data_IF_816555665897
#
_entry.id   IF_816555665897
#
_cell.length_a   1.000
_cell.length_b   1.000
_cell.length_c   1.000
_cell.angle_alpha   90.00
_cell.angle_beta   90.00
_cell.angle_gamma   90.00
#
_symmetry.space_group_name_H-M   'P 1'
#
loop_
_entity.id
_entity.type
_entity.pdbx_description
1 polymer ?
#
# COMPACT_ATOMS: atom_id res chain seq x y z
N UNK A 1 5.99 13.46 -19.41
CA UNK A 1 7.38 12.01 -18.99
C UNK A 1 6.55 11.76 -18.24
N UNK A 2 5.34 10.76 -18.41
CA UNK A 2 4.27 9.80 -17.63
C UNK A 2 5.21 8.52 -16.71
N UNK A 3 5.70 9.06 -15.68
CA UNK A 3 6.62 8.58 -14.06
C UNK A 3 5.63 7.80 -14.32
N UNK A 4 6.32 6.41 -14.51
CA UNK A 4 5.12 5.31 -13.63
C UNK A 4 5.50 5.43 -12.09
N UNK A 5 4.45 5.99 -11.53
CA UNK A 5 4.35 5.98 -9.99
C UNK A 5 4.22 4.72 -9.30
N UNK A 6 3.72 4.09 -9.98
CA UNK A 6 3.76 2.34 -9.07
C UNK A 6 5.15 1.61 -10.03
N UNK A 7 5.57 1.79 -9.35
CA UNK A 7 6.67 0.46 -9.24
C UNK A 7 6.72 -0.51 -8.56
N UNK A 8 6.78 -1.97 -9.09
CA UNK A 8 6.65 -3.22 -8.65
C UNK A 8 7.19 -3.55 -7.24
N UNK A 9 8.39 -2.65 -6.97
CA UNK A 9 9.38 -2.73 -5.95
C UNK A 9 8.72 -1.81 -4.38
N UNK A 10 7.77 -1.48 -4.77
CA UNK A 10 6.13 -0.91 -3.81
C UNK A 10 5.12 -1.58 -3.45
N UNK A 11 4.97 -2.39 -4.20
CA UNK A 11 4.34 -3.25 -3.97
C UNK A 11 3.54 -4.32 -2.94
N UNK A 12 2.70 -4.01 -1.78
CA UNK A 12 1.91 -4.73 -0.33
C UNK A 12 1.30 -6.01 -1.15
N UNK A 13 0.29 -5.39 -1.78
CA UNK A 13 -0.85 -6.39 -1.84
C UNK A 13 -1.97 -5.45 -3.04
N UNK A 14 -3.18 -6.40 -2.85
CA UNK A 14 -4.24 -5.77 -3.63
C UNK A 14 -5.29 -5.95 -2.86
N UNK A 15 -6.68 -4.71 -3.25
CA UNK A 15 -7.61 -4.68 -2.78
C UNK A 15 -8.36 -5.98 -3.15
N UNK A 16 -8.81 -6.41 -1.96
CA UNK A 16 -10.24 -7.91 -2.12
C UNK A 16 -11.47 -7.57 -2.27
N UNK A 17 -11.73 -6.47 -1.29
CA UNK A 17 -13.03 -5.65 -1.15
C UNK A 17 -13.01 -3.99 -0.89
N UNK A 18 -14.05 -3.42 -1.66
CA UNK A 18 -14.22 -2.12 -1.15
C UNK A 18 -15.46 -2.06 -0.74
N UNK A 19 -15.54 -0.91 0.26
CA UNK A 19 -16.95 -0.45 0.81
C UNK A 19 -17.11 0.90 0.71
N UNK A 20 -17.83 1.41 1.03
CA UNK A 20 -17.76 3.39 1.80
C UNK A 20 -16.66 3.45 2.76
N UNK A 21 -16.72 2.57 3.74
CA UNK A 21 -16.38 2.74 5.29
C UNK A 21 -14.73 2.44 5.22
N UNK A 22 -14.67 1.33 4.46
CA UNK A 22 -12.99 0.62 4.48
C UNK A 22 -12.75 -0.29 3.13
N UNK A 23 -11.57 -0.38 2.85
CA UNK A 23 -10.89 -1.64 1.41
C UNK A 23 -10.31 -2.33 2.70
N UNK A 24 -10.35 -3.62 2.41
CA UNK A 24 -9.45 -4.78 2.80
C UNK A 24 -8.47 -4.92 1.51
N UNK A 25 -7.20 -5.38 2.32
CA UNK A 25 -6.03 -5.19 1.42
C UNK A 25 -5.45 -6.38 1.69
N UNK A 26 -5.01 -7.50 0.64
CA UNK A 26 -4.55 -8.83 1.05
C UNK A 26 -2.92 -8.96 0.74
N UNK A 27 -2.41 -8.78 1.89
CA UNK A 27 -0.80 -9.15 1.73
C UNK A 27 -0.21 -10.60 1.02
N UNK A 28 0.02 -10.90 -0.16
CA UNK A 28 0.19 -12.11 -0.86
C UNK A 28 1.52 -12.48 0.40
N UNK A 29 2.61 -12.11 0.85
CA UNK A 29 3.26 -12.38 1.72
C UNK A 29 3.86 -11.86 2.72
N UNK A 30 3.90 -12.29 4.19
CA UNK A 30 4.62 -12.12 5.29
C UNK A 30 5.90 -10.26 5.01
N UNK A 31 6.61 -11.38 3.81
CA UNK A 31 7.74 -10.61 3.61
C UNK A 31 7.63 -9.67 2.80
N UNK A 32 6.30 -8.67 2.14
CA UNK A 32 6.26 -7.58 1.61
C UNK A 32 5.76 -6.66 2.63
N UNK A 33 5.51 -6.96 4.20
CA UNK A 33 5.41 -5.91 5.31
C UNK A 33 7.18 -5.79 5.96
N UNK A 34 8.35 -6.59 5.31
CA UNK A 34 9.34 -6.34 5.63
C UNK A 34 9.85 -4.39 5.51
N UNK A 35 10.57 -4.14 6.61
CA UNK A 35 11.07 -2.49 5.99
C UNK A 35 11.39 -2.86 4.70
N UNK A 36 11.84 -1.58 4.39
CA UNK A 36 11.84 -1.60 2.69
C UNK A 36 12.67 -0.14 2.54
N UNK A 37 13.48 0.45 1.66
CA UNK A 37 14.34 1.52 2.34
C UNK A 37 13.84 2.83 0.98
N UNK A 38 13.52 3.75 1.09
CA UNK A 38 13.12 4.78 0.21
C UNK A 38 13.49 6.17 0.31
N UNK A 39 13.96 6.87 -0.66
CA UNK A 39 15.14 7.93 -0.57
C UNK A 39 15.59 7.98 0.88
N UNK A 40 16.39 7.03 1.52
CA UNK A 40 17.06 6.84 2.60
C UNK A 40 16.39 6.92 4.12
N UNK A 41 15.16 6.94 3.63
CA UNK A 41 14.09 6.22 4.78
C UNK A 41 13.55 5.13 4.72
N UNK A 42 13.59 4.30 5.91
CA UNK A 42 13.36 3.19 6.32
C UNK A 42 11.36 3.09 6.50
N UNK A 43 11.19 2.40 5.28
CA UNK A 43 9.65 2.75 5.34
C UNK A 43 9.35 1.03 5.63
N UNK A 44 8.19 0.78 6.81
CA UNK A 44 7.31 -0.42 7.35
C UNK A 44 6.93 -0.43 6.57
N UNK A 45 5.96 -1.49 5.00
CA UNK A 45 5.50 -1.91 4.88
C UNK A 45 3.90 -2.45 5.74
N UNK A 46 3.19 -2.36 5.86
CA UNK A 46 2.08 -2.31 6.61
C UNK A 46 2.06 -1.76 8.06
N UNK A 47 2.25 -1.43 8.47
CA UNK A 47 2.24 -0.32 9.30
C UNK A 47 0.98 0.24 10.38
N UNK A 48 0.62 -0.46 11.11
CA UNK A 48 -1.02 0.31 11.53
C UNK A 48 -0.40 1.74 11.57
N UNK A 49 -1.16 2.83 11.41
CA UNK A 49 -0.62 4.37 11.22
C UNK A 49 -0.62 5.01 10.41
N UNK A 50 0.39 3.90 9.30
CA UNK A 50 1.28 4.55 8.10
C UNK A 50 -0.03 4.42 7.13
N UNK A 51 0.56 5.29 5.45
CA UNK A 51 -0.66 6.10 4.94
C UNK A 51 0.15 4.57 3.71
N UNK A 52 -0.58 4.14 2.45
CA UNK A 52 -0.05 3.13 1.31
C UNK A 52 -1.49 4.09 0.08
N UNK A 53 -0.34 4.26 -0.55
CA UNK A 53 -0.99 4.74 -2.12
C UNK A 53 -2.03 3.15 -2.83
N UNK A 54 -3.29 3.61 -3.24
CA UNK A 54 -4.03 2.62 -3.71
C UNK A 54 -4.35 3.17 -5.12
N UNK A 55 -4.03 2.35 -6.11
CA UNK A 55 -4.32 2.15 -7.46
C UNK A 55 -5.65 2.31 -7.75
N UNK A 56 -6.30 3.27 -8.41
CA UNK A 56 -7.47 3.20 -9.22
C UNK A 56 -7.56 3.84 -10.43
N UNK A 57 -8.64 3.02 -11.58
CA UNK A 57 -8.99 3.54 -12.77
C UNK A 57 -8.17 4.90 -13.23
N UNK A 58 -8.51 5.31 -12.96
CA UNK A 58 -8.66 7.00 -13.22
C UNK A 58 -7.96 8.20 -11.86
N UNK A 59 -8.18 7.86 -10.43
CA UNK A 59 -7.18 8.29 -9.99
C UNK A 59 -6.64 7.11 -8.89
N UNK A 60 -5.58 7.74 -8.14
CA UNK A 60 -5.41 6.86 -6.73
C UNK A 60 -5.63 7.75 -5.50
N UNK A 61 -6.00 6.75 -4.59
CA UNK A 61 -6.36 7.48 -3.35
C UNK A 61 -5.37 6.86 -2.12
N UNK A 62 -5.39 7.80 -1.59
CA UNK A 62 -4.35 7.81 0.00
C UNK A 62 -5.21 6.73 1.04
N UNK A 63 -4.74 5.84 1.40
CA UNK A 63 -5.36 5.01 2.01
C UNK A 63 -4.43 5.51 3.70
N UNK A 64 -5.63 5.20 4.98
CA UNK A 64 -4.35 4.93 6.23
C UNK A 64 -4.87 4.01 6.94
N UNK A 65 -3.72 3.09 6.97
CA UNK A 65 -3.78 1.72 7.97
C UNK A 65 -4.03 1.94 8.80
N UNK A 66 -5.72 1.43 9.63
CA UNK A 66 -6.11 1.41 10.73
C UNK A 66 -6.03 0.52 11.44
N UNK A 67 -6.09 -0.64 11.10
CA UNK A 67 -5.69 -2.20 11.47
C UNK A 67 -4.77 -3.15 10.85
N UNK A 68 -4.50 -4.36 10.98
CA UNK A 68 -4.06 -5.23 10.85
C UNK A 68 -4.82 -6.71 11.83
N UNK A 69 -5.19 -7.63 11.08
CA UNK A 69 -5.59 -8.34 11.83
C UNK A 69 -5.18 -9.84 11.10
#
# INVERSE_FOLDING_TARGET
MNKHIFVNDKFVGYISKVTPNFSNIHFPTPTLLKKFWHYEDELSGGIVGNYVVIEGENFGFLGKLQEVS
#
